data_IF_874339479973
#
_entry.id   IF_874339479973
#
_cell.length_a   1.000
_cell.length_b   1.000
_cell.length_c   1.000
_cell.angle_alpha   90.00
_cell.angle_beta   90.00
_cell.angle_gamma   90.00
#
_symmetry.space_group_name_H-M   'P 1'
#
loop_
_entity.id
_entity.type
_entity.pdbx_description
1 polymer ?
#
# COMPACT_ATOMS: atom_id res chain seq x y z
N UNK A 1 -8.27 24.70 33.71
CA UNK A 1 -8.38 23.92 32.24
C UNK A 1 -7.55 23.39 31.53
N UNK A 2 -7.12 22.82 31.92
CA UNK A 2 -5.26 22.64 31.14
C UNK A 2 -5.08 22.03 29.61
N UNK A 3 -5.30 22.51 28.97
CA UNK A 3 -5.46 21.88 27.32
C UNK A 3 -4.01 21.28 27.41
N UNK A 4 -3.96 20.18 27.45
CA UNK A 4 -2.56 19.32 26.39
C UNK A 4 -2.27 19.57 25.20
N UNK A 5 -1.28 20.13 24.93
CA UNK A 5 -0.57 20.36 23.47
C UNK A 5 -1.38 19.25 22.73
N UNK A 6 -1.31 19.48 21.41
CA UNK A 6 -1.86 18.61 20.45
C UNK A 6 -0.53 17.10 20.05
N UNK A 7 -0.37 16.68 20.63
CA UNK A 7 1.01 15.65 20.40
C UNK A 7 0.64 14.46 19.85
N UNK A 8 1.07 15.01 18.37
CA UNK A 8 1.11 14.25 17.35
C UNK A 8 1.21 14.69 15.72
N UNK A 9 2.37 14.68 15.40
CA UNK A 9 2.15 14.99 13.37
C UNK A 9 1.32 13.93 12.69
N UNK A 10 -0.08 15.05 12.02
CA UNK A 10 -0.57 14.35 11.18
C UNK A 10 0.05 14.14 10.28
N UNK A 11 -0.23 13.26 9.10
CA UNK A 11 0.12 12.87 8.11
C UNK A 11 -0.95 12.04 7.30
N UNK A 12 -1.10 12.90 6.22
CA UNK A 12 -2.18 12.20 5.25
C UNK A 12 -1.58 11.52 3.89
N UNK A 13 -1.34 10.82 3.46
CA UNK A 13 -1.70 10.43 1.97
C UNK A 13 -2.96 10.17 1.35
N UNK A 14 -2.60 10.44 0.07
CA UNK A 14 -3.73 10.42 -0.63
C UNK A 14 -3.29 10.20 -2.43
N UNK A 15 -3.62 9.19 -2.64
CA UNK A 15 -3.63 8.30 -3.81
C UNK A 15 -3.94 6.51 -4.02
N UNK A 16 -3.86 5.73 -4.88
CA UNK A 16 -4.00 4.61 -5.01
C UNK A 16 -2.74 3.48 -4.55
N UNK A 17 -3.50 3.03 -3.75
CA UNK A 17 -2.47 1.50 -3.83
C UNK A 17 -2.92 0.25 -4.16
N UNK A 18 -1.79 -0.81 -4.95
CA UNK A 18 -2.39 -1.40 -5.77
C UNK A 18 -1.18 -3.36 -5.18
N UNK A 19 -1.76 -3.75 -5.06
CA UNK A 19 -1.27 -5.07 -4.41
C UNK A 19 -0.94 -6.47 -5.47
N UNK A 20 -0.06 -7.17 -5.56
CA UNK A 20 -0.32 -8.09 -6.70
C UNK A 20 0.49 -9.42 -6.27
N UNK A 21 0.75 -10.54 -6.31
CA UNK A 21 1.52 -11.61 -6.34
C UNK A 21 1.93 -12.18 -7.72
N UNK A 22 2.91 -13.18 -7.93
CA UNK A 22 3.00 -13.66 -9.03
C UNK A 22 3.66 -15.05 -8.54
N UNK A 23 3.29 -16.08 -9.52
CA UNK A 23 3.90 -17.13 -9.49
C UNK A 23 5.16 -17.70 -9.04
N UNK A 24 6.28 -16.78 -9.54
CA UNK A 24 7.36 -16.77 -8.75
C UNK A 24 7.83 -16.68 -7.35
N UNK A 25 6.91 -16.46 -6.94
CA UNK A 25 6.78 -16.12 -5.73
C UNK A 25 6.88 -14.86 -4.88
N UNK A 26 7.36 -13.59 -6.07
CA UNK A 26 7.33 -12.15 -5.75
C UNK A 26 6.29 -11.88 -5.46
N UNK A 27 6.10 -11.00 -4.32
CA UNK A 27 4.65 -10.21 -4.43
C UNK A 27 4.94 -8.76 -4.20
N UNK A 28 4.14 -8.03 -4.58
CA UNK A 28 4.14 -6.46 -4.74
C UNK A 28 3.25 -5.52 -4.48
N UNK A 29 3.58 -4.34 -3.58
CA UNK A 29 2.65 -3.58 -3.24
C UNK A 29 3.21 -1.98 -3.80
N UNK A 30 2.33 -1.38 -4.55
CA UNK A 30 2.22 -0.63 -4.80
C UNK A 30 1.89 0.70 -4.71
N UNK A 31 2.55 1.76 -4.26
CA UNK A 31 1.88 2.98 -3.84
C UNK A 31 1.86 4.04 -5.03
N UNK A 32 0.95 4.69 -5.54
CA UNK A 32 1.33 6.04 -6.01
C UNK A 32 0.31 7.22 -5.58
N UNK A 33 1.20 8.31 -4.84
CA UNK A 33 0.55 9.24 -4.02
C UNK A 33 0.16 10.30 -4.78
N UNK A 34 -0.50 10.96 -4.86
CA UNK A 34 -1.08 12.23 -5.79
C UNK A 34 -0.56 13.58 -4.67
N UNK A 35 -1.02 13.12 -3.87
CA UNK A 35 -0.93 14.13 -2.48
C UNK A 35 -0.15 13.44 -1.25
N UNK A 36 0.78 14.39 -0.50
CA UNK A 36 1.57 13.87 0.52
C UNK A 36 2.50 14.73 1.05
N UNK A 37 2.78 15.11 2.63
CA UNK A 37 3.71 15.64 2.69
C UNK A 37 4.75 15.96 2.42
N UNK A 38 5.57 15.21 1.07
CA UNK A 38 6.23 15.44 0.37
C UNK A 38 6.51 15.78 -0.73
N UNK A 39 5.16 16.45 -0.92
CA UNK A 39 4.27 16.59 -2.83
C UNK A 39 4.31 15.01 -3.46
N UNK A 40 3.82 14.70 -3.98
CA UNK A 40 3.62 13.59 -5.25
C UNK A 40 4.86 12.78 -4.92
N UNK A 41 4.47 10.87 -5.01
CA UNK A 41 5.69 10.30 -4.55
C UNK A 41 4.61 8.71 -5.08
N UNK A 42 5.82 7.95 -4.94
CA UNK A 42 5.62 6.49 -5.31
C UNK A 42 6.73 5.56 -4.91
N UNK A 43 5.53 4.47 -4.31
CA UNK A 43 7.05 3.22 -3.30
C UNK A 43 6.44 2.07 -3.81
N UNK A 44 7.05 1.17 -3.66
CA UNK A 44 7.40 -0.25 -3.64
C UNK A 44 7.77 -0.97 -3.15
N UNK A 45 6.58 -1.64 -1.96
CA UNK A 45 7.15 -2.69 -1.09
C UNK A 45 6.84 -4.37 -1.87
N UNK A 46 8.28 -5.01 -1.76
CA UNK A 46 8.22 -6.16 -2.51
C UNK A 46 8.79 -7.36 -1.34
N UNK A 47 7.77 -8.13 -1.75
CA UNK A 47 8.42 -9.53 -0.83
C UNK A 47 8.51 -10.63 -1.24
N UNK A 48 9.93 -11.21 -1.51
CA UNK A 48 10.55 -11.92 -2.39
C UNK A 48 10.08 -13.34 -2.06
N UNK A 49 10.44 -14.10 -3.41
CA UNK A 49 9.95 -15.64 -2.69
C UNK A 49 11.12 -16.12 -1.13
N UNK A 50 12.03 -15.57 -0.91
CA UNK A 50 13.10 -16.04 -0.09
C UNK A 50 12.70 -15.32 1.32
N UNK A 51 11.44 -15.00 1.14
CA UNK A 51 10.90 -14.23 2.37
C UNK A 51 11.39 -12.64 3.06
N UNK A 52 12.59 -12.13 2.30
CA UNK A 52 13.30 -10.38 2.12
C UNK A 52 12.27 -9.85 1.97
N UNK A 53 12.38 -8.52 2.67
CA UNK A 53 11.34 -7.66 2.57
C UNK A 53 12.03 -6.33 1.99
N UNK A 54 11.98 -5.44 0.88
CA UNK A 54 12.31 -4.66 0.41
C UNK A 54 10.96 -3.43 -0.03
N UNK A 55 11.51 -2.16 0.69
CA UNK A 55 11.36 -0.96 0.01
C UNK A 55 12.00 -0.34 -1.05
N UNK A 56 11.09 -0.52 -2.25
CA UNK A 56 11.67 0.96 -3.06
C UNK A 56 11.47 1.80 -3.67
N UNK A 57 12.26 2.88 -3.42
CA UNK A 57 11.35 4.24 -3.21
C UNK A 57 12.41 5.72 -4.09
N UNK A 58 11.83 5.91 -4.80
CA UNK A 58 12.75 7.25 -5.63
C UNK A 58 13.67 8.65 -4.79
N UNK A 59 13.27 8.44 -3.79
CA UNK A 59 14.27 9.52 -3.06
C UNK A 59 14.10 9.46 -1.48
N UNK A 60 15.39 9.32 -1.15
CA UNK A 60 15.38 9.26 0.65
C UNK A 60 14.62 9.78 1.33
N UNK A 61 13.99 10.82 1.06
CA UNK A 61 12.40 11.44 2.40
C UNK A 61 11.74 10.34 2.22
N UNK A 62 10.89 9.56 1.41
CA UNK A 62 10.33 8.92 1.25
C UNK A 62 10.57 7.59 1.91
N UNK A 63 11.69 6.92 2.15
CA UNK A 63 12.36 5.89 2.72
C UNK A 63 12.24 6.98 4.26
N UNK A 64 12.50 7.64 4.80
CA UNK A 64 12.69 8.14 5.85
C UNK A 64 10.68 8.14 6.03
N UNK A 65 9.84 8.61 5.58
CA UNK A 65 8.04 8.48 6.15
C UNK A 65 7.94 7.07 6.07
N UNK A 66 8.36 6.33 5.29
CA UNK A 66 7.46 4.85 5.27
C UNK A 66 8.02 4.29 6.02
N UNK A 67 9.45 4.18 6.70
CA UNK A 67 9.71 3.43 7.50
C UNK A 67 9.69 4.23 8.71
N UNK A 68 8.98 5.00 8.82
CA UNK A 68 8.42 5.89 10.25
C UNK A 68 7.58 4.74 10.93
N UNK A 69 6.95 3.98 9.78
CA UNK A 69 5.41 3.41 9.96
C UNK A 69 5.74 1.88 9.59
N UNK A 70 6.44 1.15 8.74
CA UNK A 70 6.88 -0.05 8.36
C UNK A 70 7.81 -0.60 8.69
N UNK A 71 8.37 -1.79 9.20
CA UNK A 71 9.60 -2.04 8.67
C UNK A 71 9.95 -3.09 7.69
N UNK A 72 11.32 -3.42 6.78
CA UNK A 72 12.03 -3.44 5.67
C UNK A 72 13.04 -4.22 6.20
N UNK A 73 13.50 -5.02 5.63
CA UNK A 73 14.77 -6.19 5.71
C UNK A 73 16.07 -5.08 4.83
N UNK A 74 15.09 -4.55 4.10
CA UNK A 74 16.14 -3.58 2.88
C UNK A 74 15.63 -2.43 2.20
N UNK A 75 16.11 -1.35 2.30
CA UNK A 75 15.48 -0.27 1.82
C UNK A 75 16.48 0.13 0.37
N UNK A 76 16.20 0.22 -0.96
CA UNK A 76 16.65 0.73 -1.81
C UNK A 76 16.11 1.86 -2.36
N UNK A 77 17.32 2.99 -2.45
CA UNK A 77 16.81 4.32 -3.98
C UNK A 77 17.01 4.14 -4.90
N UNK A 78 16.02 3.80 -5.94
CA UNK A 78 16.70 3.83 -7.47
C UNK A 78 15.51 4.65 -8.14
N UNK A 79 16.15 5.25 -9.17
CA UNK A 79 15.02 5.62 -10.20
C UNK A 79 13.80 4.54 -10.40
N UNK A 80 12.75 5.59 -9.75
CA UNK A 80 10.90 5.11 -9.90
C UNK A 80 10.30 5.82 -9.99
N UNK A 81 9.28 5.28 -11.13
CA UNK A 81 8.00 6.54 -11.80
C UNK A 81 6.97 5.14 -12.13
N UNK A 82 6.32 5.68 -11.17
CA UNK A 82 4.66 5.35 -11.22
C UNK A 82 3.71 6.02 -12.21
N UNK A 83 3.09 5.28 -12.88
CA UNK A 83 2.31 5.85 -13.59
C UNK A 83 0.55 5.22 -13.85
N UNK A 84 -0.39 5.88 -13.04
CA UNK A 84 -1.95 5.43 -13.29
C UNK A 84 -2.49 6.06 -14.82
N UNK A 85 -3.47 5.30 -15.37
CA UNK A 85 -4.17 5.22 -16.21
C UNK A 85 -5.73 4.58 -15.64
N UNK A 86 -6.66 5.20 -16.06
CA UNK A 86 -8.24 4.78 -15.61
C UNK A 86 -8.64 3.17 -14.79
N UNK A 87 -7.89 2.26 -15.30
CA UNK A 87 -7.53 1.17 -14.72
C UNK A 87 -5.98 0.37 -14.86
N UNK A 88 -5.46 0.90 -15.40
CA UNK A 88 -3.61 0.36 -15.62
C UNK A 88 -3.23 1.26 -14.75
N UNK A 89 -2.23 0.02 -13.51
CA UNK A 89 -1.34 0.86 -12.61
C UNK A 89 0.14 0.53 -13.56
N UNK A 90 1.29 1.05 -14.20
CA UNK A 90 2.41 1.00 -13.86
C UNK A 90 3.47 1.31 -13.20
N UNK A 91 4.44 0.09 -13.00
CA UNK A 91 5.77 1.18 -11.90
C UNK A 91 6.83 0.42 -12.83
N UNK A 92 8.22 1.18 -12.58
CA UNK A 92 9.24 1.02 -13.25
C UNK A 92 9.91 1.04 -11.72
N UNK A 93 11.33 0.28 -11.14
CA UNK A 93 11.97 0.64 -10.11
C UNK A 93 13.31 -0.02 -10.08
N UNK A 94 13.75 0.70 -10.71
CA UNK A 94 15.42 0.29 -11.04
C UNK A 94 15.49 -0.77 -12.30
N UNK A 95 15.33 -2.05 -12.04
CA UNK A 95 15.42 -3.10 -12.95
C UNK A 95 14.15 -3.97 -12.51
N UNK A 96 12.92 -3.45 -11.93
CA UNK A 96 11.88 -3.51 -11.40
C UNK A 96 10.65 -3.14 -12.77
N UNK A 97 9.88 -4.16 -13.56
CA UNK A 97 9.14 -3.63 -14.23
C UNK A 97 7.79 -3.91 -13.21
N UNK A 98 6.81 -3.76 -13.09
CA UNK A 98 5.24 -4.07 -12.48
C UNK A 98 4.44 -3.39 -13.47
N UNK A 99 3.30 -3.92 -14.31
CA UNK A 99 1.93 -3.62 -14.88
C UNK A 99 0.83 -4.60 -14.31
N UNK A 100 0.02 -3.46 -13.86
CA UNK A 100 -1.16 -3.98 -12.95
C UNK A 100 -2.40 -3.45 -13.78
N UNK A 101 -3.33 -4.60 -14.20
CA UNK A 101 -5.05 -4.39 -14.84
C UNK A 101 -5.98 -4.08 -13.64
N UNK A 102 -6.34 -3.39 -13.16
CA UNK A 102 -8.08 -3.40 -12.72
C UNK A 102 -8.90 -3.80 -13.21
N UNK A 103 -9.89 -4.45 -12.95
CA UNK A 103 -11.24 -4.92 -13.31
C UNK A 103 -12.32 -3.92 -13.13
N UNK A 104 -13.31 -4.03 -13.07
CA UNK A 104 -14.15 -3.14 -12.64
C UNK A 104 -14.48 -2.73 -11.21
N UNK A 105 -14.79 -1.89 -11.43
CA UNK A 105 -14.86 -0.34 -10.05
C UNK A 105 -16.18 -1.12 -9.41
N UNK A 106 -15.61 -0.80 -7.94
CA UNK A 106 -16.72 -1.17 -7.09
C UNK A 106 -16.82 0.25 -5.76
N UNK A 107 -17.74 1.03 -6.18
CA UNK A 107 -17.25 2.50 -5.39
C UNK A 107 -17.75 1.71 -3.64
N UNK A 108 -17.13 2.33 -2.95
CA UNK A 108 -17.19 1.69 -1.22
C UNK A 108 -18.36 3.14 -0.50
N UNK A 109 -19.49 2.49 -0.43
CA UNK A 109 -20.29 3.73 -0.29
C UNK A 109 -19.95 4.19 1.60
N UNK A 110 -19.16 3.61 2.30
CA UNK A 110 -18.48 3.90 3.59
C UNK A 110 -17.63 5.10 3.36
N UNK A 111 -17.22 5.71 2.34
CA UNK A 111 -16.11 6.54 2.32
C UNK A 111 -17.03 7.95 2.68
N UNK A 112 -18.23 8.03 2.77
CA UNK A 112 -19.26 9.21 3.49
C UNK A 112 -19.61 9.12 4.85
N UNK A 113 -18.87 8.18 5.36
CA UNK A 113 -19.42 7.40 6.97
C UNK A 113 -18.23 7.60 7.76
N UNK A 114 -17.83 8.66 8.73
CA UNK A 114 -18.55 10.09 8.59
C UNK A 114 -16.99 10.78 9.26
N UNK A 115 -16.50 12.08 9.23
CA UNK A 115 -16.39 13.06 10.09
C UNK A 115 -16.77 13.22 11.34
N UNK A 116 -17.52 12.18 11.81
CA UNK A 116 -18.31 12.00 13.19
C UNK A 116 -18.40 11.14 13.93
N UNK A 117 -17.67 11.72 14.92
CA UNK A 117 -17.66 10.84 15.85
C UNK A 117 -18.64 9.97 16.28
N UNK A 118 -18.51 8.47 16.55
CA UNK A 118 -19.40 7.36 17.90
C UNK A 118 -20.03 6.27 16.98
N UNK A 119 -19.01 5.51 15.80
CA UNK A 119 -19.61 4.17 15.51
C UNK A 119 -18.41 3.30 15.27
N UNK A 120 -17.62 2.81 16.52
CA UNK A 120 -16.30 1.98 16.52
C UNK A 120 -16.50 0.59 16.20
N UNK A 121 -17.64 0.04 17.06
CA UNK A 121 -17.28 -1.89 16.89
C UNK A 121 -18.25 -2.36 15.29
N UNK A 122 -19.18 -1.78 15.03
CA UNK A 122 -19.89 -2.55 13.83
C UNK A 122 -18.75 -2.00 12.24
N UNK A 123 -18.67 -1.12 12.05
CA UNK A 123 -17.44 -0.94 11.18
C UNK A 123 -16.18 -1.31 11.05
N UNK A 124 -15.54 -1.98 12.27
CA UNK A 124 -15.05 -3.03 12.65
C UNK A 124 -14.76 -4.46 12.14
N UNK A 125 -16.03 -4.93 11.80
CA UNK A 125 -16.31 -5.83 11.65
C UNK A 125 -16.87 -6.43 10.28
N UNK A 126 -17.14 -5.11 9.32
CA UNK A 126 -17.26 -5.03 8.16
C UNK A 126 -16.12 -5.16 7.33
N UNK A 127 -15.29 -4.12 8.01
CA UNK A 127 -14.14 -3.60 7.20
C UNK A 127 -12.88 -4.74 7.05
N UNK A 128 -13.13 -5.95 8.45
CA UNK A 128 -12.28 -6.98 8.70
C UNK A 128 -12.84 -7.74 7.15
N UNK A 129 -13.99 -7.84 7.43
CA UNK A 129 -14.85 -9.49 6.81
C UNK A 129 -14.64 -9.33 5.30
N UNK A 130 -14.77 -8.03 4.57
CA UNK A 130 -14.62 -7.41 3.00
C UNK A 130 -13.38 -7.40 2.24
N UNK A 131 -12.13 -6.21 3.43
CA UNK A 131 -11.25 -6.34 2.58
C UNK A 131 -9.90 -6.38 3.31
N UNK A 132 -9.86 -7.47 4.57
CA UNK A 132 -8.90 -8.15 5.23
C UNK A 132 -7.73 -6.71 5.60
N UNK A 133 -8.56 -5.58 5.95
CA UNK A 133 -7.50 -4.23 6.20
C UNK A 133 -8.30 -4.07 7.82
N UNK A 134 -7.12 -4.30 8.68
CA UNK A 134 -7.60 -3.49 9.91
C UNK A 134 -7.13 -1.81 9.46
N UNK A 135 -8.44 -1.36 9.85
CA UNK A 135 -9.10 0.31 9.35
C UNK A 135 -8.26 1.12 10.65
N UNK A 136 -7.41 0.27 11.66
CA UNK A 136 -6.92 1.33 12.95
C UNK A 136 -5.90 0.51 13.59
N UNK A 137 -4.71 0.79 13.49
CA UNK A 137 -3.14 0.33 13.82
C UNK A 137 -2.55 1.43 14.61
N UNK A 138 -1.49 0.71 15.61
CA UNK A 138 -0.29 1.70 16.34
C UNK A 138 0.58 0.34 15.18
N UNK A 139 1.09 0.97 14.66
CA UNK A 139 2.40 0.61 13.61
C UNK A 139 3.73 0.24 15.26
N UNK A 140 4.62 -1.16 15.18
CA UNK A 140 4.96 -0.80 15.86
C UNK A 140 6.62 -0.10 16.02
N UNK A 141 6.31 1.07 15.47
CA UNK A 141 7.13 2.02 15.75
C UNK A 141 5.97 3.30 16.42
N UNK A 142 5.00 3.21 17.11
CA UNK A 142 3.76 3.87 17.85
C UNK A 142 3.06 4.77 17.30
N UNK A 143 3.27 4.68 15.37
CA UNK A 143 1.91 5.60 14.62
C UNK A 143 0.65 4.98 14.34
N UNK A 144 -0.08 5.90 14.78
CA UNK A 144 -1.78 5.81 14.83
C UNK A 144 -2.08 6.11 12.92
N UNK A 145 -2.68 5.02 12.77
CA UNK A 145 -2.89 4.07 11.11
C UNK A 145 -4.51 4.58 10.80
N UNK A 146 -4.46 5.36 9.97
CA UNK A 146 -5.71 5.32 9.52
C UNK A 146 -5.70 5.38 8.19
N UNK A 147 -6.94 4.39 7.22
CA UNK A 147 -7.04 3.77 6.08
C UNK A 147 -8.28 4.45 5.30
N UNK A 148 -8.51 5.42 4.60
CA UNK A 148 -10.06 5.67 4.12
C UNK A 148 -9.83 5.08 2.43
N UNK A 149 -10.51 3.79 2.07
CA UNK A 149 -11.12 3.85 0.40
C UNK A 149 -12.19 4.59 -0.15
N UNK A 150 -11.80 4.52 -0.99
CA UNK A 150 -13.14 5.41 -1.48
C UNK A 150 -13.44 4.58 -2.65
N UNK A 151 -12.84 4.03 -3.27
CA UNK A 151 -13.26 2.58 -4.29
C UNK A 151 -12.30 1.26 -3.85
N UNK A 152 -12.54 0.09 -4.46
CA UNK A 152 -12.25 -1.01 -4.68
C UNK A 152 -12.38 -1.50 -6.27
N UNK A 153 -10.97 -2.26 -6.68
CA UNK A 153 -11.32 -2.64 -7.98
C UNK A 153 -10.69 -3.97 -7.31
N UNK A 154 -10.50 -5.40 -8.17
CA UNK A 154 -9.67 -6.42 -8.04
C UNK A 154 -8.69 -6.38 -9.19
N UNK A 155 -7.48 -6.55 -9.03
CA UNK A 155 -6.68 -6.93 -10.05
C UNK A 155 -7.09 -8.12 -10.75
N UNK A 156 -7.19 -8.11 -12.46
CA UNK A 156 -7.64 -8.98 -13.12
C UNK A 156 -6.68 -9.90 -13.87
N UNK A 157 -5.48 -8.88 -14.45
CA UNK A 157 -4.17 -8.95 -14.93
C UNK A 157 -3.03 -8.34 -14.63
N UNK A 158 -1.91 -9.11 -14.33
CA UNK A 158 -0.77 -8.01 -13.99
C UNK A 158 0.45 -9.20 -14.64
N UNK A 159 1.36 -8.31 -14.88
CA UNK A 159 2.53 -8.49 -15.91
C UNK A 159 3.81 -7.73 -14.75
N UNK A 160 4.82 -8.91 -14.74
CA UNK A 160 6.04 -8.07 -13.83
C UNK A 160 7.23 -8.99 -14.29
N UNK A 161 8.56 -8.28 -14.24
CA UNK A 161 9.71 -8.94 -14.63
C UNK A 161 10.57 -8.03 -13.86
N UNK A 162 11.64 -8.75 -13.63
CA UNK A 162 12.92 -8.32 -13.07
C UNK A 162 14.43 -8.42 -13.77
N UNK A 163 14.78 -6.85 -14.78
CA UNK A 163 15.45 -7.20 -15.32
C UNK A 163 15.15 -7.82 -16.48
N UNK A 164 15.80 -9.07 -16.80
CA UNK A 164 15.36 -9.68 -18.48
C UNK A 164 14.29 -11.22 -18.08
N UNK A 165 14.05 -11.15 -16.71
CA UNK A 165 13.51 -12.37 -16.18
C UNK A 165 11.64 -11.75 -15.95
N UNK A 166 11.01 -12.84 -16.11
CA UNK A 166 9.64 -12.88 -15.97
C UNK A 166 9.72 -13.69 -14.86
N UNK A 167 8.53 -12.59 -13.77
CA UNK A 167 8.51 -13.36 -12.60
C UNK A 167 6.94 -14.17 -12.67
N UNK A 168 6.48 -14.57 -13.66
CA UNK A 168 5.76 -15.27 -14.12
C UNK A 168 4.19 -15.06 -14.19
N UNK A 169 2.86 -15.96 -13.74
CA UNK A 169 1.38 -15.27 -14.29
C UNK A 169 1.07 -14.21 -12.80
N UNK A 170 0.16 -13.81 -12.62
CA UNK A 170 -1.08 -13.11 -11.18
C UNK A 170 -0.86 -14.75 -10.77
N UNK A 171 -1.17 -14.45 -9.56
CA UNK A 171 -0.83 -15.36 -8.28
C UNK A 171 -1.71 -15.16 -7.17
N UNK A 172 -2.91 -15.34 -6.63
CA UNK A 172 -3.31 -15.34 -5.51
C UNK A 172 -2.69 -15.62 -4.33
N UNK A 173 -2.23 -15.34 -3.43
CA UNK A 173 -1.49 -15.53 -2.14
C UNK A 173 -2.44 -15.86 -0.87
N UNK A 174 -2.70 -17.14 -0.22
CA UNK A 174 -3.55 -16.63 0.80
C UNK A 174 -2.47 -16.75 2.14
N UNK A 175 -1.58 -16.85 1.86
CA UNK A 175 -0.38 -16.48 3.20
C UNK A 175 -0.25 -14.77 3.54
N UNK A 176 -0.12 -14.18 4.40
CA UNK A 176 0.15 -12.41 4.95
C UNK A 176 1.63 -12.25 3.77
N UNK A 177 1.93 -11.11 3.36
CA UNK A 177 3.27 -10.54 2.87
C UNK A 177 4.08 -10.71 4.22
N UNK A 178 3.77 -9.89 5.44
CA UNK A 178 3.98 -9.73 6.48
C UNK A 178 5.11 -8.80 6.61
N UNK A 179 4.69 -7.74 5.68
CA UNK A 179 4.95 -6.32 6.24
C UNK A 179 4.95 -5.61 7.32
N UNK A 180 3.66 -5.79 7.58
CA UNK A 180 3.21 -5.54 9.38
C UNK A 180 1.43 -5.40 9.67
N UNK A 181 1.37 -4.67 10.40
CA UNK A 181 -0.16 -4.80 11.03
C UNK A 181 -1.00 -4.62 10.09
N UNK A 182 -1.01 -3.64 8.93
CA UNK A 182 -1.70 -2.99 7.84
C UNK A 182 -0.87 -3.90 6.45
N UNK A 183 -2.24 -4.74 6.43
CA UNK A 183 -1.65 -5.65 4.74
C UNK A 183 -2.47 -4.65 3.99
N UNK A 184 -2.00 -4.41 3.05
CA UNK A 184 -2.88 -3.56 1.93
C UNK A 184 -4.00 -4.27 1.48
N UNK A 185 -5.35 -3.65 0.89
CA UNK A 185 -6.45 -4.49 0.50
C UNK A 185 -5.57 -5.73 -0.75
N UNK A 186 -6.61 -7.47 -0.18
CA UNK A 186 -6.19 -8.27 -1.18
C UNK A 186 -6.93 -8.09 -2.43
#
# INVERSE_FOLDING_TARGET
>A
MHRSPPTGYRCELRGTIASAGFSSGHRFVVGHWDDSPLGPMDDVMWARPDGVRVLLVGRPEVAELITAVYRFDAVEVVPLRCRMDESVLAVVAGDLRVTLRAGRRWPIPLARLRATTALRPVERLLALAMLGVRTWGVSPTGVQEWYRADEYRRVVAGEACLGERDLGRLRRFHEPARFGFSEPPR
#
